data_IF_289244571071
#
_entry.id   IF_289244571071
#
_cell.length_a   1.000
_cell.length_b   1.000
_cell.length_c   1.000
_cell.angle_alpha   90.00
_cell.angle_beta   90.00
_cell.angle_gamma   90.00
#
_symmetry.space_group_name_H-M   'P 1'
#
loop_
_entity.id
_entity.type
_entity.pdbx_description
1 polymer ?
#
# COMPACT_ATOMS: atom_id res chain seq x y z
N UNK A 1 -20.75 51.64 7.58
CA UNK A 1 -19.95 50.70 6.80
C UNK A 1 -20.21 49.57 7.82
N UNK A 2 -20.52 48.57 6.95
CA UNK A 2 -20.60 46.94 7.40
C UNK A 2 -19.96 45.94 7.17
N UNK A 3 -18.75 45.68 8.00
CA UNK A 3 -18.16 44.86 7.96
C UNK A 3 -18.38 43.22 7.70
N UNK A 4 -18.16 42.73 6.07
CA UNK A 4 -18.41 41.22 5.92
C UNK A 4 -17.64 40.48 6.56
N UNK A 5 -17.60 39.80 7.62
CA UNK A 5 -16.87 38.88 8.09
C UNK A 5 -16.86 37.78 7.01
N UNK A 6 -16.02 37.02 6.28
CA UNK A 6 -16.19 35.58 5.32
C UNK A 6 -15.40 34.65 6.29
N UNK A 7 -16.36 33.73 6.85
CA UNK A 7 -15.82 32.46 7.45
C UNK A 7 -15.40 31.73 6.33
N UNK A 8 -14.02 31.25 6.00
CA UNK A 8 -13.79 30.26 4.87
C UNK A 8 -13.65 29.15 5.85
N UNK A 9 -14.95 28.27 5.47
CA UNK A 9 -15.06 27.11 6.10
C UNK A 9 -14.14 25.96 5.81
N UNK A 10 -12.87 25.54 6.76
CA UNK A 10 -12.39 24.44 6.02
C UNK A 10 -12.71 23.35 5.82
N UNK A 11 -12.85 22.73 4.59
CA UNK A 11 -13.29 21.41 4.17
C UNK A 11 -12.69 20.35 4.71
N UNK A 12 -12.31 19.80 5.95
CA UNK A 12 -11.61 18.31 6.03
C UNK A 12 -12.02 17.87 5.18
N UNK A 13 -11.16 17.07 3.87
CA UNK A 13 -11.43 16.17 3.24
C UNK A 13 -11.41 14.46 3.92
N UNK A 14 -12.30 14.35 3.98
CA UNK A 14 -12.43 12.79 4.92
C UNK A 14 -11.74 11.81 3.99
N UNK A 15 -11.61 11.84 3.14
CA UNK A 15 -11.25 10.84 2.07
C UNK A 15 -10.02 9.73 2.04
N UNK A 16 -8.56 10.52 2.87
CA UNK A 16 -7.34 9.99 2.61
C UNK A 16 -7.35 8.71 4.47
N UNK A 17 -8.21 8.93 5.01
CA UNK A 17 -8.48 8.10 6.44
C UNK A 17 -9.15 6.97 5.46
N UNK A 18 -10.42 7.09 4.83
CA UNK A 18 -10.74 5.76 4.32
C UNK A 18 -9.79 4.99 3.41
N UNK A 19 -9.20 5.29 2.37
CA UNK A 19 -8.20 5.06 1.57
C UNK A 19 -7.25 4.06 2.03
N UNK A 20 -6.63 4.87 3.49
CA UNK A 20 -5.57 4.13 4.24
C UNK A 20 -5.99 3.24 4.93
N UNK A 21 -7.04 2.79 5.19
CA UNK A 21 -7.93 1.92 6.00
C UNK A 21 -8.36 0.89 5.33
N UNK A 22 -8.91 0.61 3.82
CA UNK A 22 -8.90 -0.04 2.91
C UNK A 22 -7.44 -1.00 2.81
N UNK A 23 -6.40 0.13 2.25
CA UNK A 23 -5.38 -0.75 1.76
C UNK A 23 -4.95 -1.17 3.39
N UNK A 24 -4.74 -0.54 4.34
CA UNK A 24 -4.09 -1.50 5.46
C UNK A 24 -5.01 -3.08 5.74
N UNK A 25 -6.52 -3.04 5.89
CA UNK A 25 -7.29 -4.12 5.47
C UNK A 25 -6.77 -4.73 4.89
N UNK A 26 -6.75 -4.72 3.37
CA UNK A 26 -6.47 -5.76 2.54
C UNK A 26 -4.74 -5.87 2.50
N UNK A 27 -3.81 -5.66 2.96
CA UNK A 27 -2.61 -6.00 3.44
C UNK A 27 -2.55 -7.25 4.11
N UNK A 28 -2.91 -6.49 5.28
CA UNK A 28 -3.32 -7.78 6.36
C UNK A 28 -3.87 -9.12 5.70
N UNK A 29 -5.06 -8.91 5.09
CA UNK A 29 -5.94 -9.89 4.92
C UNK A 29 -4.75 -10.90 3.25
N UNK A 30 -4.80 -10.27 2.81
CA UNK A 30 -3.30 -10.73 1.68
C UNK A 30 -2.76 -11.86 2.24
N UNK A 31 -1.90 -11.22 3.40
CA UNK A 31 -0.82 -12.32 4.20
C UNK A 31 -1.92 -13.41 4.86
N UNK A 32 -3.19 -13.19 5.24
CA UNK A 32 -3.67 -14.60 5.52
C UNK A 32 -3.87 -15.36 4.07
N UNK A 33 -4.70 -14.56 2.97
CA UNK A 33 -4.93 -15.61 1.73
C UNK A 33 -3.96 -16.37 1.11
N UNK A 34 -2.78 -15.85 0.84
CA UNK A 34 -1.13 -16.74 0.57
C UNK A 34 -1.26 -17.78 1.31
N UNK A 35 -1.53 -17.79 2.89
CA UNK A 35 -1.41 -19.05 3.90
C UNK A 35 -2.34 -19.30 3.62
N UNK A 36 -3.24 -19.38 2.82
CA UNK A 36 -4.58 -20.40 2.24
C UNK A 36 -5.72 -20.37 3.61
N UNK A 37 -6.03 -19.07 3.76
CA UNK A 37 -7.33 -18.83 4.70
C UNK A 37 -8.08 -18.39 4.59
N UNK A 38 -9.35 -19.46 4.86
CA UNK A 38 -10.92 -19.73 4.28
C UNK A 38 -12.39 -18.14 4.71
N UNK A 39 -11.50 -17.02 4.14
CA UNK A 39 -13.00 -16.39 4.30
C UNK A 39 -14.02 -16.45 4.96
N UNK A 40 -14.39 -15.85 5.61
CA UNK A 40 -15.90 -16.16 6.58
C UNK A 40 -17.12 -14.91 5.80
N UNK A 41 -16.24 -13.84 5.44
CA UNK A 41 -17.12 -12.46 5.52
C UNK A 41 -17.57 -12.60 3.99
N UNK A 42 -18.72 -11.71 3.88
CA UNK A 42 -18.95 -11.24 1.89
C UNK A 42 -17.68 -10.23 1.92
N UNK A 43 -17.19 -9.72 2.24
CA UNK A 43 -16.11 -9.09 1.26
C UNK A 43 -14.95 -9.82 1.31
N UNK A 44 -14.47 -10.41 2.47
CA UNK A 44 -13.23 -11.46 2.10
C UNK A 44 -13.35 -12.50 1.00
N UNK A 45 -14.60 -13.19 0.66
CA UNK A 45 -15.02 -13.84 -0.02
C UNK A 45 -15.02 -13.15 -1.68
N UNK A 46 -15.53 -12.48 -1.60
CA UNK A 46 -15.37 -11.08 -3.37
C UNK A 46 -14.17 -10.43 -3.50
N UNK A 47 -13.26 -10.34 -2.84
CA UNK A 47 -11.54 -9.79 -2.67
C UNK A 47 -10.77 -10.97 -2.83
N UNK A 48 -10.46 -11.53 -2.24
CA UNK A 48 -9.49 -13.06 -2.21
C UNK A 48 -10.23 -14.44 -2.73
N UNK A 49 -9.06 -15.06 -3.33
CA UNK A 49 -9.24 -15.98 -3.95
C UNK A 49 -10.43 -17.16 -3.38
N UNK A 50 -10.91 -17.80 -3.83
CA UNK A 50 -12.12 -19.28 -3.46
C UNK A 50 -11.15 -20.69 -3.35
N UNK A 51 -9.99 -20.50 -3.45
CA UNK A 51 -9.12 -21.23 -3.41
C UNK A 51 -8.56 -21.35 -2.30
N UNK A 52 -9.02 -21.93 -1.21
CA UNK A 52 -8.76 -21.93 0.28
C UNK A 52 -8.50 -23.42 1.19
N UNK A 53 -7.45 -23.36 1.64
CA UNK A 53 -7.27 -25.02 2.55
C UNK A 53 -7.30 -24.69 4.06
N UNK A 54 -7.48 -23.58 4.70
CA UNK A 54 -7.42 -24.12 6.44
C UNK A 54 -8.16 -22.52 7.13
N UNK A 55 -8.94 -22.76 8.04
CA UNK A 55 -9.40 -21.84 8.98
C UNK A 55 -8.48 -21.10 10.24
N UNK A 56 -7.24 -21.88 10.05
CA UNK A 56 -5.90 -21.62 11.17
C UNK A 56 -4.33 -21.73 10.11
N UNK A 57 -4.57 -20.47 9.42
CA UNK A 57 -3.16 -20.41 8.51
C UNK A 57 -2.04 -19.88 9.30
N UNK A 58 -1.18 -20.56 9.38
CA UNK A 58 0.70 -20.03 9.88
C UNK A 58 0.90 -19.22 9.00
N UNK A 59 1.08 -18.01 9.48
CA UNK A 59 2.27 -16.94 9.15
C UNK A 59 3.40 -17.58 9.32
N UNK A 60 4.41 -16.76 8.38
CA UNK A 60 5.59 -16.63 8.59
C UNK A 60 6.48 -15.33 9.42
N UNK A 61 7.23 -15.26 10.02
CA UNK A 61 7.92 -13.58 10.86
C UNK A 61 7.54 -12.79 10.03
N UNK A 62 7.34 -12.52 8.76
CA UNK A 62 7.56 -11.17 8.09
C UNK A 62 6.47 -11.09 8.27
N UNK A 63 5.33 -11.90 8.25
CA UNK A 63 3.76 -11.80 7.66
C UNK A 63 3.11 -11.18 9.02
N UNK A 64 3.82 -11.72 10.22
CA UNK A 64 3.10 -11.48 11.66
C UNK A 64 3.39 -10.51 12.19
N UNK A 65 4.68 -9.90 11.71
CA UNK A 65 5.03 -8.09 12.04
C UNK A 65 4.09 -7.20 10.84
N UNK A 66 3.68 -7.55 9.72
CA UNK A 66 2.91 -6.48 8.93
C UNK A 66 1.42 -6.55 9.34
N UNK A 67 1.50 -7.80 9.72
CA UNK A 67 -0.15 -7.72 9.90
C UNK A 67 -1.08 -6.92 11.59
N UNK A 68 0.78 -7.19 12.39
CA UNK A 68 0.63 -6.71 13.39
C UNK A 68 0.77 -5.25 13.36
N UNK A 69 1.62 -4.92 12.58
CA UNK A 69 1.60 -2.73 11.95
C UNK A 69 0.47 -2.75 11.58
N UNK A 70 -0.25 -3.42 10.55
CA UNK A 70 -1.24 -3.18 10.36
C UNK A 70 -3.09 -3.04 11.20
N UNK A 71 -3.03 -3.93 12.36
CA UNK A 71 -3.75 -4.05 13.04
C UNK A 71 -3.84 -2.79 14.11
N UNK A 72 -2.27 -2.45 14.18
CA UNK A 72 -2.11 -1.00 15.03
C UNK A 72 -2.87 0.05 14.25
N UNK A 73 -2.58 0.03 13.11
CA UNK A 73 -2.79 1.18 11.80
C UNK A 73 -4.27 1.22 11.83
N UNK A 74 -4.67 0.53 11.71
CA UNK A 74 -6.44 0.02 11.87
C UNK A 74 -7.28 0.21 13.26
N UNK A 75 -6.34 0.49 14.40
CA UNK A 75 -7.01 0.76 15.56
C UNK A 75 -6.70 2.20 15.65
N UNK A 76 -6.00 3.01 15.23
CA UNK A 76 -4.74 4.24 15.52
C UNK A 76 -6.08 4.90 14.77
N UNK A 77 -6.50 4.98 13.40
CA UNK A 77 -7.57 5.53 12.63
C UNK A 77 -8.56 5.06 12.98
N UNK A 78 -9.32 4.35 14.02
CA UNK A 78 -10.66 3.93 14.33
C UNK A 78 -11.05 3.06 12.97
N UNK A 79 -10.52 2.57 11.97
CA UNK A 79 -10.99 1.95 10.71
C UNK A 79 -12.00 1.33 10.76
N UNK A 80 -12.96 1.52 9.82
CA UNK A 80 -14.34 0.50 9.86
C UNK A 80 -14.63 0.00 8.36
N UNK A 81 -14.41 -1.05 8.32
CA UNK A 81 -14.29 -1.93 7.15
C UNK A 81 -16.01 -2.49 6.84
N UNK A 82 -16.80 -2.02 5.91
CA UNK A 82 -18.09 -2.70 5.86
C UNK A 82 -17.47 -4.61 5.29
N UNK A 83 -17.47 -5.14 5.99
CA UNK A 83 -17.27 -7.10 5.96
C UNK A 83 -18.75 -7.46 5.52
N UNK A 84 -19.31 -6.68 5.03
CA UNK A 84 -21.15 -7.19 4.89
C UNK A 84 -21.21 -7.31 3.37
N UNK A 85 -20.37 -5.60 2.85
CA UNK A 85 -20.23 -5.19 1.29
C UNK A 85 -19.45 -6.17 0.45
N UNK A 86 -19.21 -6.19 -0.84
CA UNK A 86 -18.31 -6.93 -2.16
C UNK A 86 -17.45 -6.08 -2.48
N UNK A 87 -17.36 -4.92 -2.20
CA UNK A 87 -16.51 -4.17 -2.70
C UNK A 87 -15.44 -3.30 -1.75
N UNK A 88 -14.29 -3.33 -2.11
CA UNK A 88 -12.72 -2.86 -1.35
C UNK A 88 -12.40 -1.82 -2.12
N UNK A 89 -12.17 -0.42 -2.07
CA UNK A 89 -11.48 0.59 -2.33
C UNK A 89 -10.15 0.78 -2.30
N UNK A 90 -9.67 -0.23 -2.45
CA UNK A 90 -7.70 -0.44 -2.13
C UNK A 90 -7.71 -0.35 -3.74
N UNK A 91 -6.62 0.67 -3.74
CA UNK A 91 -5.70 1.13 -4.59
C UNK A 91 -4.83 -0.37 -5.24
N UNK A 92 -4.23 -1.39 -4.02
CA UNK A 92 -3.73 -1.80 -3.92
C UNK A 92 -3.77 -3.48 -5.02
N UNK A 93 -4.93 -3.64 -4.90
CA UNK A 93 -5.53 -4.70 -5.86
C UNK A 93 -5.63 -5.20 -7.26
N UNK A 94 -4.85 -6.20 -7.33
CA UNK A 94 -4.25 -6.75 -8.29
C UNK A 94 -2.94 -5.76 -8.64
N UNK A 95 -2.29 -5.35 -7.79
CA UNK A 95 -0.59 -4.33 -8.27
C UNK A 95 0.31 -5.00 -6.83
N UNK A 96 -0.24 -5.81 -6.40
CA UNK A 96 0.72 -7.33 -5.50
C UNK A 96 0.72 -8.48 -5.70
N UNK A 97 -0.10 -8.89 -7.01
CA UNK A 97 -0.22 -10.43 -7.12
C UNK A 97 1.20 -11.16 -7.32
N UNK A 98 2.16 -9.94 -7.77
CA UNK A 98 3.81 -10.41 -7.97
C UNK A 98 4.49 -9.91 -7.21
N UNK A 99 4.23 -9.51 -6.40
CA UNK A 99 5.18 -9.04 -4.65
C UNK A 99 5.29 -10.49 -3.61
N UNK A 100 6.35 -10.83 -3.49
CA UNK A 100 6.36 -11.95 -2.76
C UNK A 100 6.41 -11.13 -1.14
N UNK A 101 7.16 -9.92 -1.04
CA UNK A 101 7.28 -9.43 0.02
C UNK A 101 6.67 -8.66 0.65
N UNK A 102 5.57 -9.07 0.86
CA UNK A 102 4.67 -7.96 1.45
C UNK A 102 4.82 -6.31 2.18
N UNK A 103 4.65 -5.10 1.55
CA UNK A 103 5.11 -3.74 2.35
C UNK A 103 4.66 -3.61 3.68
N UNK A 104 4.75 -2.87 4.48
CA UNK A 104 3.81 -2.22 5.74
C UNK A 104 3.70 -1.01 5.18
N UNK A 105 2.08 0.05 5.64
CA UNK A 105 2.01 1.09 5.73
C UNK A 105 2.30 1.57 6.09
N UNK A 106 3.30 3.05 5.77
CA UNK A 106 3.43 4.70 6.90
C UNK A 106 2.01 5.02 6.85
N UNK A 107 2.39 6.01 7.70
CA UNK A 107 1.22 7.02 8.29
C UNK A 107 1.87 8.15 7.50
N UNK A 108 3.02 8.14 6.76
CA UNK A 108 2.89 9.10 6.05
C UNK A 108 3.01 9.19 4.52
N UNK A 109 2.83 9.88 3.51
CA UNK A 109 2.58 10.41 2.26
C UNK A 109 3.60 10.83 1.57
N UNK A 110 4.34 10.73 0.61
CA UNK A 110 4.93 11.63 -0.33
C UNK A 110 4.73 10.90 -1.91
N UNK A 111 5.30 11.65 -2.74
CA UNK A 111 5.28 11.19 -4.14
C UNK A 111 5.94 12.32 -5.00
N UNK A 112 7.26 11.46 -5.98
CA UNK A 112 7.31 12.06 -7.27
C UNK A 112 6.92 12.27 -8.44
N UNK A 113 6.59 13.12 -9.01
CA UNK A 113 5.48 13.60 -9.82
C UNK A 113 6.66 13.75 -10.76
N UNK A 114 6.50 13.20 -11.93
CA UNK A 114 7.23 13.12 -13.12
C UNK A 114 8.81 12.83 -13.30
N UNK A 115 8.84 11.97 -12.80
CA UNK A 115 10.31 11.11 -12.67
C UNK A 115 11.16 11.68 -13.87
N UNK A 116 12.18 11.77 -14.00
CA UNK A 116 13.44 12.49 -14.71
C UNK A 116 14.58 11.62 -14.57
N UNK A 117 14.73 10.53 -13.73
CA UNK A 117 16.17 10.20 -13.00
C UNK A 117 16.50 8.50 -14.48
N UNK A 118 17.07 7.76 -14.63
CA UNK A 118 17.29 6.45 -15.28
C UNK A 118 16.28 5.73 -14.91
N UNK A 119 15.85 4.67 -15.39
CA UNK A 119 15.10 3.66 -15.46
C UNK A 119 15.05 3.00 -14.04
N UNK A 120 14.48 2.59 -13.07
CA UNK A 120 14.76 1.97 -12.02
C UNK A 120 13.81 0.42 -11.86
N UNK A 121 14.23 -1.06 -11.53
CA UNK A 121 13.35 -1.91 -11.48
C UNK A 121 12.73 -2.04 -10.34
N UNK A 122 11.62 -2.14 -10.46
CA UNK A 122 10.83 -2.58 -8.94
C UNK A 122 11.27 -4.52 -9.00
N UNK A 123 11.04 -4.87 -7.84
CA UNK A 123 11.53 -6.04 -7.56
C UNK A 123 10.59 -6.87 -6.52
N UNK A 124 9.64 -8.06 -6.87
CA UNK A 124 9.05 -8.57 -5.76
C UNK A 124 9.57 -8.78 -4.40
N UNK A 125 10.67 -8.83 -4.04
CA UNK A 125 11.28 -8.98 -2.59
C UNK A 125 12.35 -8.19 -2.57
N UNK A 126 13.16 -7.89 -1.17
CA UNK A 126 14.26 -6.86 -0.65
C UNK A 126 15.60 -8.19 -0.74
N UNK A 127 16.36 -8.46 -1.73
CA UNK A 127 18.13 -8.28 -1.60
C UNK A 127 17.92 -9.78 -1.71
N UNK A 128 16.95 -10.61 -2.41
CA UNK A 128 16.79 -11.99 -2.46
C UNK A 128 17.49 -12.41 -3.71
N UNK A 129 18.01 -13.86 -3.58
CA UNK A 129 18.51 -14.55 -4.66
C UNK A 129 17.01 -14.70 -5.67
N UNK A 130 15.92 -14.81 -5.23
CA UNK A 130 14.70 -15.45 -6.13
C UNK A 130 14.23 -14.32 -6.52
N UNK A 131 14.12 -13.23 -5.74
CA UNK A 131 13.10 -11.88 -6.10
C UNK A 131 13.09 -11.35 -7.66
N UNK A 132 12.04 -11.27 -8.47
CA UNK A 132 11.78 -10.84 -9.66
C UNK A 132 11.47 -9.84 -9.90
N UNK A 133 11.48 -9.18 -11.43
CA UNK A 133 10.98 -8.01 -11.36
C UNK A 133 9.44 -7.80 -11.78
N UNK A 134 8.92 -7.08 -11.17
CA UNK A 134 7.03 -6.80 -10.96
C UNK A 134 7.02 -5.45 -11.55
N UNK A 135 7.79 -4.39 -12.65
CA UNK A 135 7.69 -3.25 -13.20
C UNK A 135 9.10 -2.30 -13.13
N UNK A 136 9.03 -1.41 -13.53
CA UNK A 136 9.74 -0.53 -13.71
C UNK A 136 9.64 0.69 -13.41
N UNK A 137 10.04 1.75 -12.70
CA UNK A 137 10.04 3.57 -13.02
C UNK A 137 10.46 3.69 -14.35
N UNK A 138 10.04 4.48 -14.94
CA UNK A 138 10.22 5.36 -16.05
C UNK A 138 10.16 6.98 -16.37
N UNK A 139 10.81 7.54 -17.20
CA UNK A 139 10.39 8.86 -17.40
C UNK A 139 9.34 9.57 -17.30
N UNK A 140 8.73 10.59 -16.44
CA UNK A 140 7.26 11.18 -16.71
C UNK A 140 6.33 10.18 -15.51
N UNK A 141 6.92 9.09 -15.03
CA UNK A 141 5.63 8.15 -14.35
C UNK A 141 5.74 9.09 -12.50
N UNK A 142 4.81 9.15 -12.02
CA UNK A 142 4.63 9.42 -10.60
C UNK A 142 4.39 8.37 -9.38
N UNK A 143 5.73 8.34 -8.97
CA UNK A 143 6.24 7.72 -7.50
C UNK A 143 5.42 7.89 -6.45
N UNK A 144 4.57 6.46 -6.32
CA UNK A 144 4.40 7.05 -4.44
C UNK A 144 4.61 6.06 -3.53
N UNK A 145 5.73 6.82 -2.75
CA UNK A 145 5.95 6.34 -1.05
C UNK A 145 5.03 6.32 -0.19
N UNK A 146 4.40 5.66 -0.02
CA UNK A 146 3.07 4.46 1.49
C UNK A 146 3.58 3.96 2.15
N UNK A 147 4.92 3.47 2.25
CA UNK A 147 5.61 2.57 3.27
C UNK A 147 6.62 2.51 3.81
N UNK A 148 6.42 2.18 4.96
CA UNK A 148 8.16 2.18 6.09
C UNK A 148 9.19 1.34 4.90
N UNK A 149 10.57 1.89 5.15
CA UNK A 149 11.74 1.28 4.54
C UNK A 149 11.79 0.36 4.86
N UNK A 150 12.57 -0.78 4.99
CA UNK A 150 13.59 -1.72 5.35
C UNK A 150 14.66 -2.75 4.70
N UNK A 151 15.51 -2.63 5.45
CA UNK A 151 16.79 -3.08 5.09
C UNK A 151 17.43 -2.50 3.54
N UNK A 152 17.25 -1.25 3.60
CA UNK A 152 18.05 -0.14 2.99
C UNK A 152 16.94 -0.36 1.50
N UNK A 153 15.80 -1.12 1.62
CA UNK A 153 15.11 -0.60 0.54
C UNK A 153 13.79 -0.02 0.97
N UNK A 154 12.86 0.43 0.23
CA UNK A 154 11.72 1.30 0.06
C UNK A 154 10.81 0.41 -0.98
N UNK A 155 9.59 0.41 -0.79
CA UNK A 155 8.23 -0.26 -1.31
C UNK A 155 7.76 1.23 -2.31
N UNK A 156 7.27 1.05 -3.04
CA UNK A 156 6.87 1.77 -3.63
C UNK A 156 5.85 1.75 -5.25
N UNK A 157 5.03 2.33 -5.76
CA UNK A 157 3.73 2.40 -6.58
C UNK A 157 3.93 3.20 -7.24
N UNK A 158 3.52 2.46 -9.01
CA UNK A 158 3.78 4.04 -9.88
C UNK A 158 1.62 3.56 -10.39
N UNK A 159 1.41 4.21 -11.06
CA UNK A 159 0.10 4.22 -12.38
C UNK A 159 -0.59 2.15 -12.13
N UNK A 160 0.76 1.89 -12.48
CA UNK A 160 0.81 0.57 -12.93
C UNK A 160 1.23 -0.45 -12.49
N UNK A 161 2.52 0.11 -11.72
CA UNK A 161 3.14 -1.48 -10.96
C UNK A 161 3.35 -1.16 -9.64
N UNK A 162 3.98 -2.19 -8.59
CA UNK A 162 4.69 -2.14 -7.14
C UNK A 162 5.31 -3.06 -7.02
N UNK A 163 6.56 -2.34 -6.23
CA UNK A 163 7.57 -3.01 -5.71
C UNK A 163 8.43 -2.75 -4.67
N UNK A 164 9.28 -3.49 -4.90
CA UNK A 164 10.92 -3.05 -3.65
C UNK A 164 11.57 -2.49 -4.41
N UNK A 165 12.12 -1.33 -4.29
CA UNK A 165 13.63 -0.56 -4.96
C UNK A 165 14.64 -0.54 -3.76
N UNK A 166 15.85 -0.28 -4.07
CA UNK A 166 16.73 0.00 -3.15
C UNK A 166 16.59 1.72 -2.99
N UNK A 167 16.62 1.73 -1.70
CA UNK A 167 16.51 3.57 -0.57
C UNK A 167 17.46 4.25 -1.60
N UNK A 168 16.64 5.45 -1.74
CA UNK A 168 17.35 6.74 -2.75
C UNK A 168 17.58 6.23 -3.97
N UNK A 169 16.72 5.25 -4.34
CA UNK A 169 16.95 5.27 -6.06
C UNK A 169 16.03 6.14 -7.08
N UNK A 170 15.03 7.13 -6.01
CA UNK A 170 14.30 8.08 -6.22
C UNK A 170 14.49 8.92 -5.35
N UNK A 171 14.45 10.36 -5.53
CA UNK A 171 15.06 11.47 -5.10
C UNK A 171 14.16 12.84 -5.29
N UNK A 172 14.10 13.96 -4.62
CA UNK A 172 13.24 15.04 -5.06
C UNK A 172 14.31 15.64 -6.17
N UNK A 173 15.94 15.30 -6.20
CA UNK A 173 16.28 16.00 -7.37
C UNK A 173 16.16 15.27 -8.92
N UNK A 174 15.40 14.09 -9.04
CA UNK A 174 14.71 13.33 -9.82
C UNK A 174 13.55 13.29 -10.09
N UNK A 175 12.72 14.45 -9.78
CA UNK A 175 11.81 14.85 -9.62
C UNK A 175 11.04 15.94 -10.67
N UNK A 176 10.18 15.94 -11.07
CA UNK A 176 9.72 17.60 -12.10
C UNK A 176 8.98 18.27 -10.58
N UNK A 177 8.41 17.72 -9.77
CA UNK A 177 7.90 17.89 -8.21
C UNK A 177 7.55 16.65 -7.52
N UNK A 178 8.46 17.09 -6.17
CA UNK A 178 8.01 16.42 -4.58
C UNK A 178 7.13 16.93 -4.06
N UNK A 179 6.31 16.27 -3.50
CA UNK A 179 4.88 16.31 -2.78
C UNK A 179 5.13 15.27 -1.21
N UNK A 180 4.84 15.98 -0.32
CA UNK A 180 5.17 15.66 1.04
C UNK A 180 5.64 15.86 1.95
#
# INVERSE_FOLDING_TARGET
MKTLFLTAALVCTAGTASALCEDAWYLRNLAFDRAGYCFGSTLGKSVFDAVCSTKNPSLDDWDQRMVSAHKKLETSYSCKINTKGRNLASTLIGKLDDVDLLPTLSQFESSCVGYTGAPVTMTSGIGQRDSYPTGSITGGDTVYFRFESWGGFEFVETETAAGWIPEGSVTPDTCTAFAG
#
